data_IF_666361806264
#
_entry.id   IF_666361806264
#
_cell.length_a   1.000
_cell.length_b   1.000
_cell.length_c   1.000
_cell.angle_alpha   90.00
_cell.angle_beta   90.00
_cell.angle_gamma   90.00
#
_symmetry.space_group_name_H-M   'P 1'
#
loop_
_entity.id
_entity.type
_entity.pdbx_description
1 polymer ?
#
# COMPACT_ATOMS: atom_id res chain seq x y z
N UNK A 1 -56.04 -49.33 -85.33
CA UNK A 1 -56.53 -48.43 -85.11
C UNK A 1 -56.59 -48.62 -83.67
N UNK A 2 -56.83 -49.44 -82.67
CA UNK A 2 -56.77 -48.99 -81.32
C UNK A 2 -55.51 -49.08 -80.38
N UNK A 3 -54.63 -49.82 -81.13
CA UNK A 3 -53.47 -49.66 -80.42
C UNK A 3 -52.76 -48.53 -80.66
N UNK A 4 -52.66 -48.43 -82.08
CA UNK A 4 -52.12 -46.78 -82.17
C UNK A 4 -51.99 -45.31 -81.45
N UNK A 5 -54.05 -45.39 -80.81
CA UNK A 5 -54.67 -44.54 -79.86
C UNK A 5 -54.05 -44.69 -78.88
N UNK A 6 -53.86 -46.41 -77.99
CA UNK A 6 -53.15 -46.18 -76.81
C UNK A 6 -51.95 -46.01 -76.49
N UNK A 7 -51.42 -46.21 -77.39
CA UNK A 7 -49.89 -45.78 -77.42
C UNK A 7 -48.98 -44.39 -77.34
N UNK A 8 -50.21 -43.66 -78.36
CA UNK A 8 -50.44 -41.88 -78.21
C UNK A 8 -50.46 -41.03 -76.87
N UNK A 9 -51.65 -42.07 -76.36
CA UNK A 9 -52.13 -41.81 -75.10
C UNK A 9 -50.99 -41.87 -74.40
N UNK A 10 -50.54 -43.15 -73.95
CA UNK A 10 -49.70 -43.31 -73.31
C UNK A 10 -48.36 -42.46 -73.03
N UNK A 11 -47.66 -41.89 -74.35
CA UNK A 11 -46.69 -40.94 -74.69
C UNK A 11 -47.11 -39.68 -73.81
N UNK A 12 -48.43 -39.40 -74.37
CA UNK A 12 -49.17 -37.94 -73.63
C UNK A 12 -48.89 -38.24 -72.16
N UNK A 13 -49.43 -39.56 -71.26
CA UNK A 13 -49.37 -39.28 -70.24
C UNK A 13 -47.60 -39.14 -69.38
N UNK A 14 -46.84 -40.29 -70.74
CA UNK A 14 -45.20 -39.64 -69.72
C UNK A 14 -44.57 -38.40 -70.16
N UNK A 15 -45.27 -38.21 -71.31
CA UNK A 15 -44.31 -36.45 -71.55
C UNK A 15 -44.90 -35.63 -70.43
N UNK A 16 -46.38 -35.56 -69.97
CA UNK A 16 -46.91 -35.09 -68.55
C UNK A 16 -46.18 -35.56 -67.27
N UNK A 17 -45.91 -36.48 -67.31
CA UNK A 17 -45.31 -37.15 -66.00
C UNK A 17 -43.77 -36.38 -65.93
N UNK A 18 -42.83 -36.86 -66.98
CA UNK A 18 -41.72 -36.30 -67.24
C UNK A 18 -41.47 -34.37 -67.15
N UNK A 19 -42.62 -33.87 -67.35
CA UNK A 19 -42.57 -32.62 -66.81
C UNK A 19 -43.09 -32.17 -65.41
N UNK A 20 -43.53 -32.96 -64.92
CA UNK A 20 -43.96 -32.56 -63.58
C UNK A 20 -42.58 -33.00 -62.56
N UNK A 21 -41.60 -34.30 -63.02
CA UNK A 21 -40.29 -34.55 -62.63
C UNK A 21 -39.01 -33.38 -62.75
N UNK A 22 -39.17 -32.91 -63.93
CA UNK A 22 -38.27 -31.88 -64.20
C UNK A 22 -38.93 -30.55 -63.48
N UNK A 23 -39.75 -30.27 -63.14
CA UNK A 23 -40.24 -29.26 -62.24
C UNK A 23 -40.08 -29.45 -60.60
N UNK A 24 -40.13 -30.80 -60.36
CA UNK A 24 -39.69 -31.12 -58.98
C UNK A 24 -38.45 -30.73 -58.93
N UNK A 25 -37.52 -31.24 -59.34
CA UNK A 25 -36.17 -31.17 -59.84
C UNK A 25 -35.78 -29.98 -59.91
N UNK A 26 -36.65 -29.08 -60.38
CA UNK A 26 -35.97 -27.64 -60.49
C UNK A 26 -36.12 -27.05 -58.96
N UNK A 27 -37.48 -26.61 -58.58
CA UNK A 27 -37.41 -26.82 -57.12
C UNK A 27 -36.77 -27.56 -56.18
N UNK A 28 -36.43 -28.73 -56.01
CA UNK A 28 -35.07 -29.84 -55.12
C UNK A 28 -34.04 -28.79 -55.50
N UNK A 29 -33.82 -28.69 -56.50
CA UNK A 29 -32.21 -27.81 -56.63
C UNK A 29 -32.45 -26.29 -56.08
N UNK A 30 -32.95 -25.83 -56.57
CA UNK A 30 -33.38 -24.21 -55.75
C UNK A 30 -33.20 -24.63 -54.35
N UNK A 31 -34.27 -25.37 -53.58
CA UNK A 31 -34.09 -25.61 -51.93
C UNK A 31 -32.73 -26.02 -51.62
N UNK A 32 -31.79 -26.72 -52.66
CA UNK A 32 -30.45 -27.35 -52.05
C UNK A 32 -29.40 -25.71 -52.36
N UNK A 33 -29.71 -25.01 -53.15
CA UNK A 33 -28.93 -24.32 -53.17
C UNK A 33 -29.24 -23.20 -51.66
N UNK A 34 -30.70 -22.49 -52.03
CA UNK A 34 -30.69 -21.78 -50.48
C UNK A 34 -30.24 -22.71 -49.41
N UNK A 35 -30.28 -23.92 -49.21
CA UNK A 35 -30.04 -24.25 -47.71
C UNK A 35 -28.23 -24.20 -47.80
N UNK A 36 -27.34 -24.39 -49.16
CA UNK A 36 -25.84 -23.89 -49.14
C UNK A 36 -25.45 -22.33 -49.12
N UNK A 37 -26.55 -21.81 -49.42
CA UNK A 37 -26.32 -20.10 -48.95
C UNK A 37 -26.37 -20.05 -47.56
N UNK A 38 -27.20 -20.37 -46.97
CA UNK A 38 -27.78 -20.70 -45.33
C UNK A 38 -26.35 -20.86 -44.57
N UNK A 39 -26.08 -22.64 -45.02
CA UNK A 39 -25.18 -22.66 -44.22
C UNK A 39 -23.65 -22.31 -44.56
N UNK A 40 -23.24 -21.71 -45.56
CA UNK A 40 -22.19 -20.35 -45.46
C UNK A 40 -22.29 -19.62 -45.03
N UNK A 41 -23.69 -18.69 -44.67
CA UNK A 41 -23.48 -17.63 -43.61
C UNK A 41 -23.29 -17.94 -42.34
N UNK A 42 -24.08 -19.16 -42.11
CA UNK A 42 -23.43 -19.68 -40.70
C UNK A 42 -21.97 -20.10 -40.57
N UNK A 43 -21.38 -20.49 -41.34
CA UNK A 43 -19.86 -20.45 -41.24
C UNK A 43 -19.75 -19.47 -41.03
N UNK A 44 -19.51 -18.57 -41.18
CA UNK A 44 -19.19 -16.95 -41.56
C UNK A 44 -19.43 -16.13 -40.13
N UNK A 45 -21.37 -16.51 -39.64
CA UNK A 45 -20.90 -16.40 -38.03
C UNK A 45 -20.25 -17.21 -37.38
N UNK A 46 -20.13 -18.39 -37.26
CA UNK A 46 -19.61 -19.23 -36.08
C UNK A 46 -17.98 -18.63 -35.99
N UNK A 47 -17.79 -18.28 -37.41
CA UNK A 47 -16.15 -17.97 -37.51
C UNK A 47 -16.23 -16.68 -36.79
N UNK A 48 -17.02 -15.82 -36.83
CA UNK A 48 -16.88 -14.30 -36.06
C UNK A 48 -16.88 -14.66 -34.71
N UNK A 49 -17.82 -15.21 -34.30
CA UNK A 49 -18.29 -15.82 -33.22
C UNK A 49 -16.56 -16.46 -32.16
N UNK A 50 -16.17 -17.79 -33.09
CA UNK A 50 -14.86 -17.78 -32.86
C UNK A 50 -13.86 -16.88 -32.31
N UNK A 51 -13.71 -15.75 -33.49
CA UNK A 51 -12.56 -14.76 -33.20
C UNK A 51 -13.25 -13.86 -32.04
N UNK A 52 -14.70 -13.69 -32.08
CA UNK A 52 -14.89 -12.75 -30.90
C UNK A 52 -14.53 -13.58 -29.49
N UNK A 53 -14.56 -14.94 -29.11
CA UNK A 53 -14.30 -15.79 -28.43
C UNK A 53 -12.64 -15.86 -28.00
N UNK A 54 -11.74 -16.27 -29.16
CA UNK A 54 -10.58 -16.02 -28.76
C UNK A 54 -9.93 -14.32 -28.15
N UNK A 55 -10.84 -13.68 -28.67
CA UNK A 55 -10.25 -11.86 -28.44
C UNK A 55 -10.87 -11.62 -26.53
N UNK A 56 -12.23 -12.21 -26.17
CA UNK A 56 -12.62 -12.46 -24.82
C UNK A 56 -11.76 -13.30 -23.61
N UNK A 57 -11.19 -14.21 -24.19
CA UNK A 57 -10.13 -15.19 -23.49
C UNK A 57 -8.54 -14.29 -23.54
N UNK A 58 -8.46 -13.40 -24.68
CA UNK A 58 -7.01 -12.43 -24.16
C UNK A 58 -7.35 -11.77 -23.11
N UNK A 59 -8.47 -11.29 -23.06
CA UNK A 59 -8.48 -9.63 -21.45
C UNK A 59 -8.72 -10.53 -20.27
N UNK A 60 -9.57 -11.90 -20.03
CA UNK A 60 -9.74 -12.79 -19.02
C UNK A 60 -7.75 -12.98 -18.83
N UNK A 61 -7.12 -13.37 -19.64
CA UNK A 61 -5.97 -13.86 -19.64
C UNK A 61 -5.24 -13.04 -18.92
N UNK A 62 -5.16 -12.15 -19.79
CA UNK A 62 -4.09 -10.94 -18.98
C UNK A 62 -4.83 -10.39 -17.39
N UNK A 63 -6.08 -10.37 -17.32
CA UNK A 63 -6.17 -10.12 -16.07
C UNK A 63 -6.10 -11.18 -15.30
N UNK A 64 -6.11 -12.17 -15.44
CA UNK A 64 -5.27 -13.59 -14.26
C UNK A 64 -3.94 -13.01 -14.47
N UNK A 65 -2.95 -13.16 -14.68
CA UNK A 65 -1.73 -13.08 -14.98
C UNK A 65 -1.30 -11.68 -14.19
N UNK A 66 -2.40 -10.32 -14.46
CA UNK A 66 -1.94 -8.80 -13.36
C UNK A 66 -1.92 -9.39 -12.01
N UNK A 67 -3.11 -10.60 -11.83
CA UNK A 67 -3.63 -10.69 -10.25
C UNK A 67 -2.37 -12.05 -9.97
N UNK A 68 -2.02 -12.61 -10.85
CA UNK A 68 -0.86 -12.95 -10.11
C UNK A 68 0.21 -12.51 -9.89
N UNK A 69 0.46 -11.64 -10.73
CA UNK A 69 1.61 -10.60 -10.85
C UNK A 69 1.43 -9.57 -9.27
N UNK A 70 0.36 -9.50 -9.24
CA UNK A 70 0.28 -8.37 -7.97
C UNK A 70 -0.07 -9.23 -6.67
N UNK A 71 -0.71 -10.19 -7.02
CA UNK A 71 -0.84 -11.76 -5.81
C UNK A 71 0.81 -11.78 -5.24
N UNK A 72 1.99 -12.03 -6.21
CA UNK A 72 3.43 -11.98 -5.98
C UNK A 72 4.04 -10.71 -5.29
N UNK A 73 3.42 -9.92 -5.45
CA UNK A 73 4.07 -8.71 -5.10
C UNK A 73 3.92 -7.80 -4.10
N UNK A 74 2.07 -9.10 -3.75
CA UNK A 74 1.70 -8.49 -2.81
C UNK A 74 2.53 -9.64 -1.21
N UNK A 75 2.71 -10.76 -1.41
CA UNK A 75 3.35 -11.36 -0.80
C UNK A 75 5.13 -10.72 -0.17
N UNK A 76 5.52 -10.39 -1.35
CA UNK A 76 6.83 -9.95 -0.93
C UNK A 76 6.59 -8.84 -0.24
N UNK A 77 5.64 -7.44 -0.21
CA UNK A 77 5.88 -6.13 0.69
C UNK A 77 5.40 -7.39 1.72
N UNK A 78 4.44 -8.46 2.25
CA UNK A 78 3.86 -8.83 3.38
C UNK A 78 5.53 -9.51 4.23
N UNK A 79 6.42 -10.03 3.63
CA UNK A 79 7.27 -10.56 4.00
C UNK A 79 8.24 -9.68 4.16
N UNK A 80 8.74 -8.39 3.73
CA UNK A 80 9.50 -7.65 4.06
C UNK A 80 8.93 -6.85 5.20
N UNK A 81 7.87 -6.89 5.58
CA UNK A 81 6.86 -6.06 6.42
C UNK A 81 7.15 -7.15 7.68
N UNK A 82 7.19 -8.36 8.11
CA UNK A 82 7.59 -8.92 8.97
C UNK A 82 9.04 -9.43 8.98
N UNK A 83 9.90 -8.88 8.53
CA UNK A 83 11.25 -8.77 8.78
C UNK A 83 11.46 -7.07 9.04
N UNK A 84 10.42 -6.21 9.08
CA UNK A 84 10.52 -5.05 9.54
C UNK A 84 10.50 -5.19 10.89
N UNK A 85 9.48 -6.13 11.23
CA UNK A 85 8.70 -6.08 12.42
C UNK A 85 9.77 -6.79 13.61
N UNK A 86 10.22 -8.17 12.83
CA UNK A 86 11.19 -8.93 13.66
C UNK A 86 12.56 -8.00 13.62
N UNK A 87 13.29 -7.04 12.93
CA UNK A 87 14.14 -6.17 13.21
C UNK A 87 13.82 -5.30 14.22
N UNK A 88 12.86 -4.69 14.31
CA UNK A 88 12.22 -3.52 15.75
C UNK A 88 12.09 -4.16 16.50
N UNK A 89 11.45 -5.80 17.10
CA UNK A 89 11.67 -6.48 18.39
C UNK A 89 13.27 -6.73 18.72
N UNK A 90 14.11 -7.04 17.85
CA UNK A 90 14.82 -7.55 18.48
C UNK A 90 15.79 -6.27 18.75
N UNK A 91 15.71 -5.25 18.65
CA UNK A 91 16.65 -3.96 18.82
C UNK A 91 15.75 -3.28 19.64
N UNK A 92 14.38 -3.26 19.70
CA UNK A 92 13.79 -2.55 20.93
C UNK A 92 13.96 -3.12 22.16
N UNK A 93 14.16 -4.81 22.22
CA UNK A 93 15.04 -5.33 23.30
C UNK A 93 15.79 -5.06 24.08
N UNK A 94 17.12 -4.61 22.68
CA UNK A 94 18.23 -4.47 23.80
C UNK A 94 18.32 -3.05 24.13
N UNK A 95 17.80 -2.37 23.62
CA UNK A 95 17.06 -0.89 24.19
C UNK A 95 16.35 -0.84 25.59
N UNK A 96 15.80 -1.37 25.62
CA UNK A 96 15.26 -1.64 26.44
C UNK A 96 15.93 -2.10 27.91
N UNK A 97 17.00 -3.23 27.90
CA UNK A 97 17.57 -3.85 28.42
C UNK A 97 19.02 -2.83 28.92
N UNK A 98 19.35 -1.53 27.57
CA UNK A 98 20.30 -0.92 27.86
C UNK A 98 19.94 0.25 29.23
N UNK A 99 18.25 0.39 28.90
CA UNK A 99 18.13 1.68 29.13
C UNK A 99 17.12 1.03 31.04
N UNK A 100 17.32 -0.37 30.96
CA UNK A 100 16.97 -0.49 33.04
C UNK A 100 18.40 -0.90 33.59
N UNK A 101 19.43 -1.11 32.71
CA UNK A 101 20.81 -1.08 33.83
C UNK A 101 20.92 0.41 33.67
N UNK A 102 20.69 1.38 33.00
CA UNK A 102 21.09 2.68 33.36
C UNK A 102 20.39 3.32 34.42
N UNK A 103 18.69 2.73 34.33
CA UNK A 103 17.90 3.29 35.98
C UNK A 103 18.33 2.74 37.15
N UNK A 104 18.85 1.04 37.20
CA UNK A 104 19.76 0.35 38.16
C UNK A 104 21.13 1.57 38.60
N UNK A 105 21.74 1.85 37.65
CA UNK A 105 23.10 2.38 38.10
C UNK A 105 22.81 4.33 38.42
N UNK A 106 22.01 4.75 38.06
CA UNK A 106 21.51 6.26 38.25
C UNK A 106 20.51 5.73 40.14
N UNK A 107 19.51 4.90 40.04
CA UNK A 107 19.48 4.75 41.55
C UNK A 107 20.66 4.03 42.70
N UNK A 108 21.70 3.49 42.09
CA UNK A 108 22.77 2.96 42.83
C UNK A 108 23.58 4.38 43.10
N UNK A 109 23.68 5.61 42.06
CA UNK A 109 24.48 6.41 42.32
C UNK A 109 23.65 7.23 43.16
N UNK A 110 22.23 7.52 42.83
CA UNK A 110 21.14 8.82 44.03
C UNK A 110 21.36 7.97 45.70
N UNK A 111 21.63 6.67 45.41
CA UNK A 111 22.02 6.00 47.18
C UNK A 111 23.09 6.22 47.29
N UNK A 112 23.85 6.25 46.83
CA UNK A 112 25.47 6.70 47.53
C UNK A 112 25.79 7.85 47.19
N UNK A 113 25.59 8.96 46.64
CA UNK A 113 25.30 10.23 47.14
C UNK A 113 24.85 11.03 48.49
N UNK A 114 23.70 10.05 49.10
CA UNK A 114 23.64 10.12 50.17
C UNK A 114 24.44 9.94 51.40
N UNK A 115 25.95 9.28 51.28
CA UNK A 115 26.58 9.26 52.02
C UNK A 115 27.92 9.94 51.87
N UNK A 116 28.62 10.88 52.92
CA UNK A 116 29.59 12.14 52.77
C UNK A 116 31.39 10.65 53.02
N UNK A 117 31.31 9.54 52.61
CA UNK A 117 32.70 8.61 52.75
C UNK A 117 33.31 8.97 51.67
N UNK A 118 35.13 9.69 51.38
CA UNK A 118 35.49 9.59 50.30
C UNK A 118 35.35 8.29 49.41
N UNK A 119 35.59 7.43 49.91
CA UNK A 119 35.00 6.09 49.16
C UNK A 119 34.57 5.72 48.56
N UNK A 120 32.84 6.06 48.86
CA UNK A 120 31.87 6.35 48.22
C UNK A 120 31.54 7.57 47.34
N UNK A 121 32.52 8.47 47.14
CA UNK A 121 32.49 9.30 46.43
C UNK A 121 33.48 8.66 44.89
N UNK A 122 34.75 8.34 45.38
CA UNK A 122 35.44 7.56 44.09
C UNK A 122 34.59 6.23 43.70
N UNK A 123 33.61 5.91 44.19
CA UNK A 123 32.53 4.61 43.65
C UNK A 123 31.84 5.58 42.68
N UNK A 124 31.00 6.83 43.43
CA UNK A 124 30.23 7.51 42.38
C UNK A 124 30.94 7.87 41.02
N UNK A 125 31.75 8.42 41.56
CA UNK A 125 32.78 8.71 40.30
C UNK A 125 32.72 7.63 38.91
N UNK A 126 33.26 6.20 39.59
CA UNK A 126 33.09 5.13 38.49
C UNK A 126 31.83 5.09 37.99
N UNK A 127 30.87 5.07 39.40
CA UNK A 127 29.34 4.55 38.16
C UNK A 127 29.04 5.73 37.28
N UNK A 128 29.73 6.96 37.45
CA UNK A 128 29.22 8.08 36.39
C UNK A 128 29.83 8.27 34.95
N UNK A 129 31.10 7.46 35.13
CA UNK A 129 31.55 7.00 33.75
C UNK A 129 31.21 5.43 33.49
N UNK A 130 30.91 5.11 34.00
CA UNK A 130 30.02 3.82 33.30
C UNK A 130 28.59 3.83 32.84
N UNK A 131 27.87 5.01 33.48
CA UNK A 131 26.85 5.95 33.00
C UNK A 131 27.09 6.35 31.37
N UNK A 132 28.12 7.00 31.59
CA UNK A 132 28.31 7.80 30.40
C UNK A 132 29.14 6.55 29.31
N UNK A 133 29.46 5.80 29.81
CA UNK A 133 29.63 4.76 28.45
C UNK A 133 28.79 4.01 27.93
N UNK A 134 27.81 3.85 29.22
CA UNK A 134 26.15 3.15 28.62
C UNK A 134 25.47 3.69 28.03
N UNK A 135 25.49 5.40 28.19
CA UNK A 135 24.34 5.91 27.39
C UNK A 135 25.32 6.33 25.76
N UNK A 136 26.51 6.78 25.75
CA UNK A 136 27.10 6.63 24.40
C UNK A 136 26.90 5.17 23.78
N UNK A 137 26.99 4.04 24.79
CA UNK A 137 26.44 2.17 23.50
C UNK A 137 25.16 2.47 23.13
N UNK A 138 24.01 3.01 24.27
CA UNK A 138 22.65 3.56 23.89
C UNK A 138 22.13 4.37 22.51
N UNK A 139 23.29 5.12 22.66
CA UNK A 139 23.09 6.15 21.23
C UNK A 139 23.74 5.26 20.00
N UNK A 140 24.78 4.56 20.13
CA UNK A 140 25.36 3.89 19.07
C UNK A 140 24.51 2.74 18.59
N UNK A 141 23.61 1.75 19.44
CA UNK A 141 22.50 0.95 19.20
C UNK A 141 21.55 1.67 18.98
N UNK A 142 21.02 2.58 18.97
CA UNK A 142 19.82 3.55 18.53
C UNK A 142 20.33 4.12 17.40
N UNK A 143 21.66 4.40 16.64
CA UNK A 143 21.86 4.79 15.36
C UNK A 143 22.15 3.64 14.69
N UNK A 144 22.23 2.28 14.79
CA UNK A 144 22.85 0.89 14.30
C UNK A 144 21.02 0.55 14.30
N UNK A 145 19.97 0.65 14.82
CA UNK A 145 18.79 0.17 14.80
C UNK A 145 18.10 0.94 13.31
N UNK A 146 18.38 2.16 13.69
CA UNK A 146 18.08 3.56 12.59
C UNK A 146 18.65 3.22 11.22
N UNK A 147 19.89 2.92 11.53
CA UNK A 147 20.24 2.30 9.81
C UNK A 147 19.96 1.01 9.49
N UNK A 148 19.71 -0.16 10.39
CA UNK A 148 19.70 -1.73 9.70
C UNK A 148 17.93 -1.06 9.21
N UNK A 149 16.75 -0.82 10.09
CA UNK A 149 15.80 -0.18 9.79
C UNK A 149 15.55 0.48 8.01
N UNK A 150 16.16 1.91 8.08
CA UNK A 150 16.43 2.16 6.58
C UNK A 150 16.74 1.59 6.20
N UNK A 151 17.61 0.79 5.84
CA UNK A 151 18.64 -0.27 4.40
C UNK A 151 17.67 -1.26 4.35
N UNK A 152 16.85 -1.98 5.21
CA UNK A 152 15.82 -3.06 5.30
C UNK A 152 14.01 -2.35 4.57
N UNK A 153 14.23 -1.06 4.59
CA UNK A 153 13.30 -0.04 4.08
C UNK A 153 13.23 -0.14 2.55
N UNK A 154 14.48 0.63 2.57
CA UNK A 154 15.17 0.74 1.02
C UNK A 154 15.35 -0.66 0.34
N UNK A 155 15.35 -1.88 0.76
CA UNK A 155 15.81 -3.14 0.12
C UNK A 155 14.17 -3.46 -0.11
N UNK A 156 13.02 -3.29 0.58
CA UNK A 156 11.75 -3.76 0.57
C UNK A 156 11.09 -2.71 -0.35
N UNK A 157 11.47 -1.96 -1.51
CA UNK A 157 11.05 -1.57 -2.19
C UNK A 157 11.75 -1.20 -3.92
N UNK A 158 11.40 -2.37 -4.54
CA UNK A 158 11.75 -2.65 -6.04
C UNK A 158 11.68 -1.80 -6.99
N UNK A 159 12.47 -1.04 -7.89
CA UNK A 159 12.00 -0.29 -8.58
C UNK A 159 11.98 1.05 -8.54
N UNK A 160 12.63 2.01 -7.87
CA UNK A 160 12.98 3.53 -7.80
C UNK A 160 14.78 2.91 -8.47
N UNK A 161 14.59 3.62 -9.46
CA UNK A 161 15.72 3.61 -10.13
C UNK A 161 16.52 4.79 -9.04
N UNK A 162 18.09 4.50 -9.10
CA UNK A 162 18.37 5.82 -8.15
C UNK A 162 18.47 6.93 -8.42
N UNK A 163 17.67 7.17 -7.88
CA UNK A 163 17.71 9.21 -7.54
C UNK A 163 19.16 9.47 -7.33
N UNK A 164 19.69 10.52 -8.18
CA UNK A 164 20.90 10.76 -8.13
C UNK A 164 20.64 10.72 -6.42
N UNK A 165 22.17 11.13 -5.50
CA UNK A 165 22.34 11.40 -3.94
C UNK A 165 21.81 12.80 -4.04
N UNK A 166 20.48 12.91 -3.90
CA UNK A 166 19.93 14.35 -3.73
C UNK A 166 20.35 14.48 -2.44
N UNK A 167 21.40 15.34 -2.53
CA UNK A 167 21.45 16.85 -1.12
C UNK A 167 20.23 16.11 -0.73
N UNK A 168 19.99 16.24 1.24
CA UNK A 168 18.78 15.68 1.73
C UNK A 168 18.02 16.51 1.31
N UNK A 169 16.88 16.19 0.99
CA UNK A 169 15.51 16.74 0.52
C UNK A 169 15.23 17.59 1.69
N UNK A 170 15.14 18.77 0.94
CA UNK A 170 14.84 20.07 1.52
C UNK A 170 13.88 20.00 1.04
N UNK A 171 13.10 19.28 1.99
CA UNK A 171 11.92 19.91 2.75
C UNK A 171 12.22 20.81 3.21
N UNK A 172 11.97 22.38 2.65
CA UNK A 172 12.79 23.53 3.41
C UNK A 172 12.89 23.67 4.32
N UNK A 173 13.81 23.90 4.99
CA UNK A 173 13.21 23.74 6.52
C UNK A 173 12.64 24.72 7.33
N UNK A 174 12.21 25.74 6.20
CA UNK A 174 10.56 26.72 6.51
C UNK A 174 9.61 25.81 6.01
N UNK A 175 9.75 24.60 5.86
CA UNK A 175 8.35 24.22 5.17
C UNK A 175 7.91 23.55 6.66
N UNK A 176 9.14 22.29 7.02
CA UNK A 176 8.98 21.90 8.41
C UNK A 176 8.89 23.06 10.04
N UNK A 177 9.43 24.07 9.67
CA UNK A 177 9.29 24.65 10.48
C UNK A 177 8.19 25.45 10.42
N UNK A 178 7.42 25.60 9.50
CA UNK A 178 5.95 26.14 9.20
C UNK A 178 4.67 25.51 10.10
N UNK A 179 4.91 24.08 9.89
CA UNK A 179 4.21 22.91 10.50
C UNK A 179 4.53 23.09 11.88
N UNK A 180 5.85 23.13 12.42
CA UNK A 180 5.75 23.38 13.76
C UNK A 180 5.14 24.46 14.05
N UNK A 181 5.56 25.45 13.83
CA UNK A 181 4.87 27.02 13.82
C UNK A 181 3.29 26.87 14.13
N UNK A 182 2.90 26.15 12.98
CA UNK A 182 1.25 26.08 12.82
C UNK A 182 1.05 25.04 14.40
N UNK A 183 1.39 23.99 15.01
CA UNK A 183 1.42 23.13 15.51
C UNK A 183 1.48 23.88 17.27
N UNK A 184 2.79 24.45 17.28
CA UNK A 184 2.76 25.01 18.43
C UNK A 184 1.49 26.59 18.29
N UNK A 185 1.37 27.07 17.57
CA UNK A 185 0.26 28.33 17.83
C UNK A 185 -1.67 27.67 18.10
N UNK A 186 -1.31 26.22 16.95
CA UNK A 186 -2.20 25.48 17.71
C UNK A 186 -2.29 25.06 19.70
N UNK A 187 -1.23 24.72 20.20
CA UNK A 187 -1.09 24.73 21.28
C UNK A 187 -0.97 25.71 22.09
N UNK A 188 -0.64 26.97 22.07
CA UNK A 188 -0.97 28.10 21.84
C UNK A 188 -2.06 28.65 22.23
N UNK A 189 -3.31 28.64 21.67
CA UNK A 189 -4.61 28.65 21.44
C UNK A 189 -5.12 27.96 22.43
N UNK A 190 -5.16 26.65 22.57
CA UNK A 190 -5.97 25.12 23.53
C UNK A 190 -5.43 25.97 24.69
N UNK A 191 -4.37 26.34 25.21
CA UNK A 191 -3.60 26.77 26.78
C UNK A 191 -4.33 28.16 27.39
N UNK A 192 -4.03 29.27 26.27
CA UNK A 192 -4.97 30.42 26.86
C UNK A 192 -6.43 29.98 26.64
N UNK A 193 -7.30 29.06 25.82
CA UNK A 193 -8.57 29.11 26.31
C UNK A 193 -8.75 28.57 27.48
N UNK A 194 -7.72 27.13 27.88
CA UNK A 194 -8.24 26.59 28.97
C UNK A 194 -7.51 27.32 30.53
N UNK A 195 -6.88 28.09 30.22
CA UNK A 195 -6.51 29.37 31.48
C UNK A 195 -7.66 30.27 31.53
N UNK A 196 -8.12 30.50 30.13
CA UNK A 196 -9.42 31.68 30.46
C UNK A 196 -10.59 30.81 31.28
N UNK A 197 -11.11 29.70 30.98
CA UNK A 197 -12.14 28.94 31.25
C UNK A 197 -11.81 28.75 32.78
N UNK A 198 -10.47 28.61 33.04
CA UNK A 198 -10.71 27.86 34.35
C UNK A 198 -10.14 29.65 35.59
N UNK A 199 -9.92 30.59 34.97
CA UNK A 199 -9.98 32.07 35.12
C UNK A 199 -11.56 32.39 35.57
N UNK A 200 -12.52 32.59 34.56
CA UNK A 200 -14.01 31.94 34.63
C UNK A 200 -14.72 31.06 35.71
N UNK A 201 -14.05 29.81 35.91
CA UNK A 201 -14.51 29.40 37.31
C UNK A 201 -14.04 29.52 38.19
N UNK A 202 -13.32 30.97 38.53
CA UNK A 202 -12.69 31.29 40.07
C UNK A 202 -11.82 30.36 40.13
N UNK A 203 -11.20 29.76 39.83
CA UNK A 203 -9.77 28.63 40.54
C UNK A 203 -8.74 29.94 41.19
N UNK A 204 -8.18 29.17 42.28
CA UNK A 204 -6.53 30.43 42.55
C UNK A 204 -5.72 30.16 41.86
N UNK A 205 -4.77 31.34 42.11
CA UNK A 205 -3.47 31.76 41.61
C UNK A 205 -2.99 30.44 41.59
N UNK A 206 -2.62 30.20 41.93
CA UNK A 206 -1.25 29.09 42.58
C UNK A 206 -1.75 27.33 41.08
N UNK A 207 -2.88 27.55 40.82
CA UNK A 207 -3.44 26.73 39.43
C UNK A 207 -3.28 27.19 38.07
N UNK A 208 -3.12 28.72 38.11
CA UNK A 208 -3.63 29.11 36.88
C UNK A 208 -1.73 29.88 36.85
N UNK A 209 -1.01 30.18 37.64
CA UNK A 209 0.35 30.88 37.28
C UNK A 209 1.13 29.50 36.48
N UNK A 210 0.99 28.37 36.62
CA UNK A 210 2.08 27.32 36.16
C UNK A 210 1.20 27.26 34.49
N UNK A 211 0.37 27.75 34.28
CA UNK A 211 -0.51 27.19 32.64
C UNK A 211 -0.09 28.73 31.99
N UNK A 212 -0.27 30.31 33.15
CA UNK A 212 0.13 31.71 32.58
C UNK A 212 2.13 30.90 31.74
N UNK A 213 2.55 30.68 32.86
CA UNK A 213 4.17 30.51 32.82
C UNK A 213 4.47 30.18 31.35
N UNK A 214 3.74 28.88 31.23
CA UNK A 214 3.77 28.04 29.77
C UNK A 214 3.36 28.66 28.61
N UNK A 215 2.61 29.96 28.89
CA UNK A 215 1.90 30.23 27.95
C UNK A 215 2.61 31.01 27.02
N UNK A 216 3.43 32.39 28.37
CA UNK A 216 4.59 33.03 28.04
C UNK A 216 5.42 32.20 27.45
N UNK A 217 5.88 31.11 28.10
CA UNK A 217 7.20 30.54 27.53
C UNK A 217 6.88 30.12 26.04
N UNK A 218 5.51 29.69 25.90
CA UNK A 218 5.24 29.50 24.34
C UNK A 218 4.95 30.69 23.07
N UNK A 219 4.77 31.76 23.81
CA UNK A 219 4.77 32.71 23.21
C UNK A 219 5.96 33.51 23.19
N UNK A 220 6.84 33.40 24.08
CA UNK A 220 8.52 33.79 23.16
C UNK A 220 9.14 32.75 22.48
N UNK A 221 8.83 31.07 22.20
CA UNK A 221 8.91 30.35 21.25
C UNK A 221 8.52 30.73 19.87
N UNK A 222 7.68 31.14 20.22
CA UNK A 222 6.95 31.72 18.36
C UNK A 222 7.61 33.07 18.33
N UNK A 223 7.63 34.10 18.64
CA UNK A 223 7.94 35.29 18.50
C UNK A 223 9.48 35.33 18.28
N UNK A 224 10.22 34.51 18.25
CA UNK A 224 11.69 34.32 17.82
C UNK A 224 11.33 34.38 16.42
N UNK A 225 11.97 35.11 15.39
CA UNK A 225 12.52 34.89 14.18
C UNK A 225 13.54 33.98 14.04
N UNK A 226 13.09 32.70 12.99
CA UNK A 226 13.99 31.88 12.71
C UNK A 226 14.81 32.80 11.48
#
# INVERSE_FOLDING_TARGET
>A
MAEQQATTKQQGRQRIAMKKLVIALCRAQQRVEKRDTARYQYRQQLQRCRQVSTSQYSSRGLILRELDNLNRRMEEVIRHEAELLRLGKEDAGKVTSLMQQIAELKSCISRLESSHDSREQQKIESMLQALERLDARLQDAKEETIEKVTVAVRNAVPGRRKLPVSKPLAKSERGLQAMEHQELRAKLYALEKKHDELKAKGHPEDILAPIGERIISLKTLLDYPA
#
